data_IF_133317595079
#
_entry.id   IF_133317595079
#
_cell.length_a   1.000
_cell.length_b   1.000
_cell.length_c   1.000
_cell.angle_alpha   90.00
_cell.angle_beta   90.00
_cell.angle_gamma   90.00
#
_symmetry.space_group_name_H-M   'P 1'
#
loop_
_entity.id
_entity.type
_entity.pdbx_description
1 polymer ?
#
# COMPACT_ATOMS: atom_id res chain seq x y z
N UNK A 1 -16.54 -3.66 5.62
CA UNK A 1 -16.57 -2.94 7.03
C UNK A 1 -16.48 -1.81 6.86
N UNK A 2 -15.47 -1.32 6.45
CA UNK A 2 -15.40 0.16 6.56
C UNK A 2 -16.72 1.03 5.98
N UNK A 3 -17.08 0.29 4.90
CA UNK A 3 -18.02 1.49 4.15
C UNK A 3 -19.54 0.77 5.13
N UNK A 4 -19.50 0.37 5.81
CA UNK A 4 -20.46 0.44 7.61
C UNK A 4 -20.37 1.89 8.21
N UNK A 5 -19.06 2.53 8.09
CA UNK A 5 -18.94 3.60 9.48
C UNK A 5 -18.17 4.82 8.79
N UNK A 6 -17.56 4.82 7.15
CA UNK A 6 -17.52 5.72 6.36
C UNK A 6 -17.86 5.81 4.92
N UNK A 7 -17.44 6.82 4.02
CA UNK A 7 -17.79 6.98 2.86
C UNK A 7 -16.40 6.14 2.22
N UNK A 8 -16.22 5.32 1.86
CA UNK A 8 -15.12 4.50 0.97
C UNK A 8 -15.08 4.97 -0.40
N UNK A 9 -13.81 5.08 -0.47
CA UNK A 9 -13.13 5.63 -2.56
C UNK A 9 -12.28 4.74 -2.61
N UNK A 10 -12.18 4.14 -3.16
CA UNK A 10 -10.91 3.58 -3.86
C UNK A 10 -11.37 3.57 -5.55
N UNK A 11 -9.87 3.08 -6.11
CA UNK A 11 -10.03 3.70 -7.42
C UNK A 11 -8.47 3.28 -7.99
N UNK A 12 -8.58 2.64 -9.20
CA UNK A 12 -7.46 2.59 -10.05
C UNK A 12 -6.39 3.17 -10.52
N UNK A 13 -4.78 2.94 -10.13
CA UNK A 13 -4.10 3.63 -10.11
C UNK A 13 -3.60 3.59 -11.65
N UNK A 14 -3.04 4.80 -12.11
CA UNK A 14 -3.13 4.92 -13.95
C UNK A 14 -2.48 3.56 -14.27
N UNK A 15 -2.10 3.17 -15.42
CA UNK A 15 -1.50 1.76 -15.59
C UNK A 15 -2.33 0.77 -15.60
N UNK A 16 -3.18 0.50 -14.66
CA UNK A 16 -4.47 -0.58 -14.17
C UNK A 16 -5.79 -0.65 -14.24
N UNK A 17 -6.76 -1.52 -14.11
CA UNK A 17 -7.87 -1.68 -13.92
C UNK A 17 -8.17 -0.88 -15.48
N UNK A 18 -9.55 0.30 -14.98
CA UNK A 18 -10.25 0.85 -16.00
C UNK A 18 -9.37 2.35 -16.25
N UNK A 19 -8.75 2.73 -15.44
CA UNK A 19 -7.71 3.69 -15.37
C UNK A 19 -7.01 3.73 -16.21
N UNK A 20 -6.46 5.16 -17.22
CA UNK A 20 -5.70 5.25 -17.96
C UNK A 20 -4.54 4.73 -18.28
N UNK A 21 -3.99 4.30 -19.20
CA UNK A 21 -2.63 3.43 -19.33
C UNK A 21 -1.44 4.23 -20.00
N UNK A 22 -1.40 5.30 -19.89
CA UNK A 22 0.00 6.31 -20.41
C UNK A 22 1.53 5.68 -20.67
N UNK A 23 2.07 6.15 -21.92
CA UNK A 23 2.87 5.37 -22.28
C UNK A 23 4.34 5.64 -21.07
N UNK A 24 3.84 6.94 -20.28
CA UNK A 24 5.19 7.60 -19.33
C UNK A 24 4.31 8.42 -18.42
N UNK A 25 5.01 8.75 -17.71
CA UNK A 25 4.53 9.54 -16.49
C UNK A 25 4.21 8.53 -15.30
N UNK A 26 5.04 7.58 -14.97
CA UNK A 26 4.98 6.72 -13.83
C UNK A 26 6.24 7.10 -12.53
N UNK A 27 5.44 7.98 -11.52
CA UNK A 27 6.54 7.85 -10.34
C UNK A 27 5.65 7.70 -9.27
N UNK A 28 6.07 7.88 -7.92
CA UNK A 28 5.07 7.64 -6.75
C UNK A 28 4.80 9.23 -6.28
N UNK A 29 5.57 10.29 -6.84
CA UNK A 29 4.80 11.58 -7.01
C UNK A 29 3.80 12.18 -8.02
N UNK A 30 3.68 11.43 -8.82
CA UNK A 30 2.63 11.77 -9.89
C UNK A 30 1.23 10.26 -9.79
N UNK A 31 1.65 9.73 -8.93
CA UNK A 31 0.39 8.34 -8.42
C UNK A 31 -0.43 9.24 -6.76
N UNK A 32 0.57 9.98 -6.41
CA UNK A 32 -0.03 11.18 -5.01
C UNK A 32 -1.06 11.61 -5.94
N UNK A 33 -0.31 12.90 -6.79
CA UNK A 33 -1.03 14.15 -7.97
C UNK A 33 -2.53 13.33 -8.13
N UNK A 34 -2.26 12.26 -8.52
CA UNK A 34 -3.76 11.64 -9.07
C UNK A 34 -4.69 11.50 -7.81
N UNK A 35 -3.83 11.09 -6.86
CA UNK A 35 -5.29 11.07 -5.93
C UNK A 35 -5.43 11.80 -5.12
N UNK A 36 -4.83 13.02 -5.35
CA UNK A 36 -5.25 14.47 -4.65
C UNK A 36 -6.25 15.04 -5.92
N UNK A 37 -6.09 14.80 -7.05
CA UNK A 37 -6.88 14.93 -8.44
C UNK A 37 -8.63 14.19 -8.16
N UNK A 38 -8.13 12.97 -7.81
CA UNK A 38 -9.66 12.26 -7.26
C UNK A 38 -10.29 13.00 -5.89
N UNK A 39 -9.45 13.18 -5.02
CA UNK A 39 -10.04 13.98 -3.75
C UNK A 39 -10.47 15.44 -4.21
N UNK A 40 -10.31 16.10 -5.26
CA UNK A 40 -10.63 17.45 -5.85
C UNK A 40 -11.73 16.81 -6.29
N UNK A 41 -11.98 16.24 -7.76
CA UNK A 41 -12.90 15.94 -8.01
C UNK A 41 -14.06 15.35 -7.70
N UNK A 42 -14.29 14.92 -6.23
CA UNK A 42 -14.98 14.74 -5.60
C UNK A 42 -15.37 15.88 -4.18
N UNK A 43 -14.88 16.93 -4.68
CA UNK A 43 -15.03 18.00 -3.54
C UNK A 43 -14.91 17.59 -1.71
N UNK A 44 -13.70 16.63 -2.31
CA UNK A 44 -13.17 16.09 -0.72
C UNK A 44 -11.89 17.16 -0.36
N UNK A 45 -12.39 17.86 0.60
CA UNK A 45 -11.12 18.71 1.32
C UNK A 45 -9.99 17.90 1.89
N UNK A 46 -10.31 17.01 3.26
CA UNK A 46 -9.76 15.95 3.55
C UNK A 46 -10.39 14.46 4.05
N UNK A 47 -9.51 13.67 4.32
CA UNK A 47 -9.78 12.30 4.44
C UNK A 47 -8.89 11.50 5.38
N UNK A 48 -9.40 10.17 5.71
CA UNK A 48 -8.77 9.46 6.36
C UNK A 48 -7.79 8.80 5.18
N UNK A 49 -6.85 8.58 4.98
CA UNK A 49 -6.18 8.08 4.00
C UNK A 49 -5.23 6.75 4.52
N UNK A 50 -5.76 5.12 3.90
CA UNK A 50 -4.92 3.78 4.25
C UNK A 50 -3.84 3.64 2.68
N UNK A 51 -2.62 3.72 3.22
CA UNK A 51 -1.88 2.93 2.24
C UNK A 51 -1.73 1.80 2.53
N UNK A 52 -1.63 0.77 1.54
CA UNK A 52 -0.31 -0.62 1.24
C UNK A 52 -0.02 -0.64 0.53
N UNK A 53 1.52 -1.15 0.94
CA UNK A 53 2.60 -1.78 -0.18
C UNK A 53 3.07 -0.31 -1.04
N UNK A 54 2.63 -0.68 -2.10
CA UNK A 54 3.59 0.86 -3.06
C UNK A 54 1.88 2.37 -3.03
N UNK A 55 0.78 1.63 -2.07
CA UNK A 55 0.15 2.68 -1.65
C UNK A 55 0.40 3.38 -0.44
N UNK A 56 0.89 2.58 0.60
CA UNK A 56 1.47 3.32 1.61
C UNK A 56 2.65 4.19 0.79
N UNK A 57 3.85 4.01 0.13
CA UNK A 57 4.47 5.07 -0.44
C UNK A 57 3.78 6.32 -1.36
N UNK A 58 2.90 5.86 -1.65
CA UNK A 58 1.98 7.22 -2.30
C UNK A 58 1.28 7.66 -0.86
N UNK A 59 0.97 7.13 0.22
CA UNK A 59 0.34 7.94 1.43
C UNK A 59 0.68 9.03 1.95
N UNK A 60 2.25 8.36 1.91
CA UNK A 60 3.27 9.09 2.42
C UNK A 60 3.80 10.53 1.70
N UNK A 61 3.88 10.02 0.42
CA UNK A 61 3.93 11.66 -0.39
C UNK A 61 2.80 12.68 -0.11
N UNK A 62 1.71 12.13 -0.38
CA UNK A 62 0.77 12.47 0.14
C UNK A 62 0.34 13.60 1.45
N UNK A 63 0.90 12.36 2.29
CA UNK A 63 0.40 13.10 3.81
C UNK A 63 1.71 14.54 4.24
N UNK A 64 3.00 13.97 3.71
CA UNK A 64 4.30 15.01 3.63
C UNK A 64 3.61 16.40 2.68
N UNK A 65 3.24 16.09 1.45
CA UNK A 65 2.93 17.27 0.88
C UNK A 65 2.02 18.52 0.88
N UNK A 66 0.76 17.74 1.03
CA UNK A 66 -0.39 17.67 0.89
C UNK A 66 -1.25 17.76 2.80
N UNK A 67 -0.68 17.69 4.05
CA UNK A 67 -0.91 17.73 5.54
C UNK A 67 -2.57 17.80 5.63
N UNK A 68 -2.84 19.19 5.39
CA UNK A 68 -4.02 19.62 5.59
C UNK A 68 -5.23 18.72 4.73
N UNK A 69 -4.81 17.81 3.73
CA UNK A 69 -5.67 16.68 3.38
C UNK A 69 -5.79 15.40 4.00
N UNK A 70 -5.00 15.37 4.72
CA UNK A 70 -4.98 13.83 5.58
C UNK A 70 -5.29 14.18 7.05
N UNK A 71 -6.78 13.52 7.18
CA UNK A 71 -7.06 13.50 8.82
C UNK A 71 -6.32 12.70 9.61
N UNK A 72 -6.14 11.09 9.05
CA UNK A 72 -5.39 10.19 9.79
C UNK A 72 -4.96 9.29 8.42
N UNK A 73 -3.51 8.81 8.58
CA UNK A 73 -2.80 8.11 8.25
C UNK A 73 -2.44 6.56 8.61
N UNK A 74 -2.60 5.73 7.54
CA UNK A 74 -2.51 3.93 7.70
C UNK A 74 -1.60 3.51 6.95
N UNK A 75 0.17 3.44 7.25
CA UNK A 75 0.93 3.09 6.45
C UNK A 75 0.79 1.10 6.64
N UNK A 76 0.36 0.52 5.78
CA UNK A 76 0.06 -0.70 5.69
C UNK A 76 1.08 -1.71 4.84
N UNK A 77 2.35 -2.71 5.26
CA UNK A 77 2.76 -3.33 4.48
C UNK A 77 4.10 -2.67 3.75
N UNK A 78 4.36 -1.44 4.05
CA UNK A 78 5.15 -0.24 3.20
C UNK A 78 6.66 -0.06 4.23
N UNK A 79 7.42 1.09 2.93
CA UNK A 79 8.71 1.55 3.95
C UNK A 79 9.24 2.86 3.49
N UNK A 80 9.87 3.56 3.68
CA UNK A 80 10.45 4.85 3.15
C UNK A 80 11.13 4.50 1.86
N UNK A 81 11.47 3.60 1.51
CA UNK A 81 12.58 3.30 0.81
C UNK A 81 12.64 2.21 0.19
N UNK A 82 12.81 1.40 -1.29
CA UNK A 82 12.69 -0.20 -1.27
C UNK A 82 14.43 -0.76 -0.56
N UNK A 83 13.95 -1.70 -0.21
CA UNK A 83 15.26 -2.52 0.15
C UNK A 83 15.62 -3.30 -0.97
N UNK A 84 17.00 -4.22 -0.36
CA UNK A 84 17.53 -5.09 -1.38
C UNK A 84 16.99 -6.25 -2.15
N UNK A 85 15.95 -6.48 -1.19
CA UNK A 85 14.65 -7.83 -1.45
C UNK A 85 14.01 -7.66 -2.27
N UNK A 86 12.74 -6.40 -2.06
CA UNK A 86 12.21 -5.08 -2.45
C UNK A 86 12.19 -5.52 -4.09
N UNK A 87 13.46 -4.26 -4.53
CA UNK A 87 13.96 -4.12 -5.56
C UNK A 87 14.40 -5.59 -6.07
N UNK A 88 14.82 -6.43 -5.95
CA UNK A 88 15.29 -7.93 -6.32
C UNK A 88 13.88 -8.31 -6.75
N UNK A 89 12.84 -8.81 -5.93
CA UNK A 89 11.24 -9.24 -6.43
C UNK A 89 11.29 -8.29 -7.72
N UNK A 90 10.98 -7.08 -7.61
CA UNK A 90 10.18 -6.68 -8.66
C UNK A 90 11.33 -6.26 -10.11
N UNK A 91 12.44 -6.45 -10.13
CA UNK A 91 13.27 -6.97 -11.27
C UNK A 91 12.83 -8.16 -11.65
N UNK A 92 12.63 -9.46 -10.83
CA UNK A 92 12.56 -10.69 -11.24
C UNK A 92 10.61 -10.82 -11.54
N UNK A 93 10.13 -9.68 -11.35
CA UNK A 93 8.42 -9.62 -11.95
C UNK A 93 8.61 -8.93 -13.46
N UNK A 94 9.37 -8.00 -13.33
CA UNK A 94 9.83 -6.57 -14.72
C UNK A 94 10.36 -8.24 -16.06
N UNK A 95 11.64 -8.66 -15.62
CA UNK A 95 11.98 -9.96 -16.14
C UNK A 95 10.97 -10.99 -16.44
N UNK A 96 10.35 -11.62 -15.85
CA UNK A 96 9.34 -12.89 -16.10
C UNK A 96 7.81 -11.77 -16.99
N UNK A 97 7.36 -10.74 -16.45
CA UNK A 97 6.72 -10.38 -17.73
C UNK A 97 7.08 -9.91 -19.04
N UNK A 98 8.18 -9.49 -19.04
CA UNK A 98 9.10 -8.82 -20.51
C UNK A 98 9.36 -9.97 -21.60
N UNK A 99 9.42 -11.56 -20.44
CA UNK A 99 10.16 -12.70 -21.60
C UNK A 99 9.02 -13.95 -21.43
N UNK A 100 7.93 -14.22 -20.21
CA UNK A 100 7.55 -14.68 -20.18
C UNK A 100 5.54 -14.16 -19.61
N UNK A 101 5.15 -13.30 -19.98
CA UNK A 101 4.45 -12.63 -20.11
C UNK A 101 3.50 -12.35 -18.33
N UNK A 102 2.41 -11.40 -18.51
CA UNK A 102 1.93 -11.34 -17.32
C UNK A 102 1.79 -12.50 -15.91
N UNK A 103 1.10 -13.81 -16.78
CA UNK A 103 1.06 -14.62 -15.92
C UNK A 103 1.99 -15.16 -14.96
N UNK A 104 3.33 -15.22 -15.88
CA UNK A 104 4.46 -15.61 -15.09
C UNK A 104 4.97 -14.32 -13.94
N UNK A 105 4.84 -13.24 -14.32
CA UNK A 105 5.06 -12.56 -13.33
C UNK A 105 4.09 -12.41 -12.12
N UNK A 106 2.76 -12.34 -11.86
CA UNK A 106 1.77 -12.42 -11.06
C UNK A 106 2.27 -14.19 -10.51
N UNK A 107 2.93 -15.12 -10.88
CA UNK A 107 2.80 -15.83 -9.89
C UNK A 107 4.34 -16.18 -9.29
N UNK A 108 4.68 -14.99 -8.88
CA UNK A 108 6.05 -14.41 -8.19
C UNK A 108 5.38 -13.80 -6.79
N UNK A 109 4.26 -13.03 -6.71
CA UNK A 109 3.47 -12.35 -5.79
C UNK A 109 2.71 -13.37 -4.68
N UNK A 110 2.59 -14.17 -5.02
CA UNK A 110 1.87 -15.45 -3.54
C UNK A 110 3.20 -16.29 -3.11
N UNK A 111 4.03 -15.68 -3.65
CA UNK A 111 5.51 -16.56 -2.91
C UNK A 111 6.22 -15.47 -1.90
N UNK A 112 5.58 -13.89 -1.95
CA UNK A 112 6.78 -13.05 -1.76
C UNK A 112 5.43 -12.49 -0.07
N UNK A 113 4.21 -12.87 -0.95
CA UNK A 113 3.25 -11.88 -0.44
C UNK A 113 2.75 -12.65 1.04
N UNK A 114 2.82 -14.40 1.29
CA UNK A 114 2.15 -15.14 1.87
C UNK A 114 3.01 -15.89 3.42
N UNK A 115 2.78 -15.87 4.55
CA UNK A 115 2.85 -16.69 4.90
C UNK A 115 3.22 -18.23 4.64
N UNK A 116 3.84 -19.08 5.41
CA UNK A 116 3.88 -20.48 4.92
C UNK A 116 2.49 -20.65 5.36
N UNK A 117 1.62 -20.92 6.72
CA UNK A 117 0.70 -21.32 6.83
C UNK A 117 -0.34 -21.10 6.13
N UNK A 118 -0.37 -20.00 5.35
CA UNK A 118 -1.82 -19.96 4.43
C UNK A 118 -1.97 -20.00 3.04
N UNK A 119 -0.51 -20.07 2.68
CA UNK A 119 -0.39 -20.75 1.86
C UNK A 119 -0.29 -22.05 1.52
N UNK A 120 -0.16 -22.97 2.56
CA UNK A 120 -0.32 -24.09 2.71
C UNK A 120 -2.04 -24.40 2.56
N UNK A 121 -3.25 -23.48 3.06
CA UNK A 121 -4.75 -23.45 2.91
C UNK A 121 -4.46 -23.24 1.59
N UNK A 122 -4.08 -21.90 0.88
CA UNK A 122 -4.25 -21.46 0.07
C UNK A 122 -4.26 -22.42 -1.22
N UNK A 123 -2.91 -23.54 -1.15
CA UNK A 123 -2.86 -24.10 -2.16
C UNK A 123 -3.34 -24.44 -3.49
N UNK A 124 -4.37 -25.26 -3.29
CA UNK A 124 -5.41 -25.59 -4.12
C UNK A 124 -5.96 -24.20 -4.98
N UNK A 125 -6.15 -23.32 -4.28
CA UNK A 125 -6.83 -22.20 -5.33
C UNK A 125 -5.64 -21.58 -6.08
N UNK A 126 -4.29 -21.29 -5.16
CA UNK A 126 -3.06 -20.62 -6.43
C UNK A 126 -2.32 -21.48 -7.12
N UNK A 127 -2.67 -22.95 -7.25
CA UNK A 127 -2.31 -24.11 -8.32
C UNK A 127 -3.72 -23.79 -9.50
N UNK A 128 -4.64 -23.60 -9.13
CA UNK A 128 -5.43 -23.28 -10.00
C UNK A 128 -5.48 -22.22 -11.00
N UNK A 129 -5.13 -20.93 -10.05
CA UNK A 129 -4.48 -20.00 -10.99
C UNK A 129 -2.91 -19.45 -11.80
N UNK A 130 -2.38 -20.96 -11.64
CA UNK A 130 -0.84 -20.85 -11.97
C UNK A 130 -1.35 -20.54 -13.71
N UNK A 131 -0.98 -20.02 -14.08
CA UNK A 131 -0.83 -19.83 -15.76
C UNK A 131 -1.66 -18.72 -16.20
N UNK A 132 -3.23 -18.52 -15.26
CA UNK A 132 -4.29 -17.46 -15.59
C UNK A 132 -3.67 -16.29 -16.08
N UNK A 133 -3.99 -16.06 -17.21
CA UNK A 133 -3.93 -14.42 -17.61
C UNK A 133 -4.96 -13.79 -17.05
N UNK A 134 -5.14 -12.59 -15.90
CA UNK A 134 -5.84 -11.63 -15.66
C UNK A 134 -6.73 -11.03 -16.81
N UNK A 135 -8.02 -10.43 -16.58
CA UNK A 135 -8.99 -10.44 -18.13
C UNK A 135 -8.85 -9.12 -18.20
N UNK A 136 -8.23 -7.85 -17.68
CA UNK A 136 -7.34 -6.91 -17.99
C UNK A 136 -6.28 -6.94 -17.36
N UNK A 137 -5.41 -7.02 -17.95
CA UNK A 137 -3.94 -7.19 -17.70
C UNK A 137 -3.09 -5.72 -17.50
N UNK A 138 -2.29 -5.54 -16.84
CA UNK A 138 -1.56 -3.78 -17.14
C UNK A 138 -1.06 -4.31 -18.12
N UNK A 139 -1.01 -3.07 -18.82
CA UNK A 139 0.49 -3.52 -19.68
C UNK A 139 1.63 -3.68 -19.77
N UNK A 140 2.77 -4.16 -20.34
CA UNK A 140 3.88 -4.41 -20.51
C UNK A 140 5.05 -2.75 -19.76
N UNK A 141 4.60 -1.92 -20.71
CA UNK A 141 5.35 -0.56 -20.38
C UNK A 141 4.62 -0.13 -18.88
N UNK A 142 3.70 -0.20 -18.46
CA UNK A 142 2.59 0.47 -17.46
C UNK A 142 3.48 -0.12 -16.11
N UNK A 143 3.73 -1.84 -15.75
CA UNK A 143 4.04 -2.26 -15.02
C UNK A 143 5.18 -2.51 -14.85
N UNK A 144 6.27 -1.99 -15.76
CA UNK A 144 7.68 -1.43 -16.23
C UNK A 144 7.81 0.12 -15.42
N UNK A 145 6.60 1.05 -15.51
CA UNK A 145 6.57 2.48 -14.84
C UNK A 145 6.33 2.23 -13.46
N UNK A 146 5.26 1.09 -12.91
CA UNK A 146 4.98 0.82 -11.10
C UNK A 146 6.27 0.11 -11.15
N UNK A 147 7.21 -0.59 -11.44
CA UNK A 147 8.47 -0.79 -11.03
C UNK A 147 9.16 0.49 -11.09
N UNK A 148 9.72 1.12 -12.04
CA UNK A 148 10.47 2.24 -11.98
C UNK A 148 10.07 3.61 -10.68
N UNK A 149 9.10 3.54 -10.45
CA UNK A 149 8.21 4.15 -9.47
C UNK A 149 8.99 3.96 -8.21
N UNK A 150 8.64 2.53 -7.79
CA UNK A 150 9.29 2.03 -6.41
C UNK A 150 10.42 2.20 -6.49
N UNK A 151 11.15 1.77 -7.15
CA UNK A 151 12.91 2.07 -7.42
C UNK A 151 13.48 3.44 -6.88
N UNK A 152 12.98 4.52 -7.89
CA UNK A 152 12.84 5.86 -7.46
C UNK A 152 12.70 6.49 -6.21
N UNK A 153 11.96 5.94 -5.41
CA UNK A 153 11.13 6.38 -4.40
C UNK A 153 12.26 6.35 -3.02
N UNK A 154 11.85 7.58 -2.83
CA UNK A 154 12.66 7.51 -1.07
C UNK A 154 11.90 8.52 -0.35
N UNK A 155 11.03 8.64 0.26
CA UNK A 155 10.85 9.88 1.40
C UNK A 155 11.54 10.17 2.63
N UNK A 156 12.45 9.21 3.10
CA UNK A 156 12.92 8.80 4.28
C UNK A 156 13.84 10.23 4.76
N UNK A 157 14.31 11.34 3.77
CA UNK A 157 13.92 13.10 4.28
C UNK A 157 12.60 13.76 4.45
N UNK A 158 11.63 12.95 4.12
CA UNK A 158 10.37 14.30 3.98
C UNK A 158 9.09 13.48 5.53
N UNK A 159 9.91 12.16 6.04
CA UNK A 159 9.00 11.76 7.28
C UNK A 159 8.40 12.82 8.20
N UNK A 160 9.82 13.43 8.77
CA UNK A 160 9.08 14.93 10.20
C UNK A 160 8.14 15.62 9.43
N UNK A 161 7.91 15.74 8.23
CA UNK A 161 6.77 16.72 7.71
C UNK A 161 5.54 16.13 7.66
N UNK A 162 5.32 15.04 8.39
CA UNK A 162 4.02 14.40 8.09
C UNK A 162 3.24 14.44 9.60
N UNK A 163 2.55 15.39 9.25
CA UNK A 163 1.68 15.82 10.16
C UNK A 163 0.24 15.32 10.99
N UNK A 164 -0.18 14.42 9.99
CA UNK A 164 -1.08 13.65 10.64
C UNK A 164 -0.76 11.98 11.31
N UNK A 165 -2.51 12.14 12.40
CA UNK A 165 -1.33 10.67 13.18
C UNK A 165 -1.67 9.90 12.59
N UNK A 166 -0.51 8.60 12.33
CA UNK A 166 0.11 7.48 11.74
C UNK A 166 -0.18 6.51 12.33
N UNK A 167 -0.38 5.13 11.91
CA UNK A 167 -0.46 4.06 12.03
C UNK A 167 0.45 3.27 11.10
N UNK A 168 1.22 2.74 11.78
CA UNK A 168 2.15 1.89 11.06
C UNK A 168 1.33 0.34 11.17
N UNK A 169 1.26 -0.46 10.46
CA UNK A 169 0.96 -1.84 10.29
C UNK A 169 1.71 -2.72 9.34
N UNK A 170 2.16 -3.66 10.42
CA UNK A 170 3.03 -4.64 9.82
C UNK A 170 2.30 -6.33 10.21
N UNK A 171 3.20 -7.13 9.37
CA UNK A 171 2.81 -8.38 9.49
C UNK A 171 3.96 -9.58 10.87
N UNK A 172 3.72 -9.92 11.68
CA UNK A 172 4.79 -10.79 12.12
C UNK A 172 5.70 -10.99 11.53
N UNK A 173 5.29 -11.77 9.90
CA UNK A 173 6.33 -12.76 9.19
C UNK A 173 6.37 -11.81 8.22
N UNK A 174 6.28 -10.11 8.06
CA UNK A 174 6.78 -9.70 7.18
C UNK A 174 8.42 -9.77 6.56
N UNK A 175 8.50 -9.77 5.19
CA UNK A 175 10.38 -10.33 5.18
C UNK A 175 10.16 -9.69 3.90
N UNK A 176 9.24 -8.95 3.10
CA UNK A 176 9.35 -7.52 1.77
C UNK A 176 9.88 -6.28 2.17
N UNK A 177 9.00 -5.98 3.21
CA UNK A 177 9.25 -4.17 4.02
C UNK A 177 9.18 -5.09 5.51
N UNK A 178 10.68 -5.62 6.05
CA UNK A 178 10.46 -6.41 7.49
C UNK A 178 10.18 -4.66 8.15
N UNK A 179 10.21 -5.91 9.73
CA UNK A 179 10.21 -4.50 10.94
C UNK A 179 11.00 -3.42 10.59
N UNK A 180 12.18 -3.65 10.75
CA UNK A 180 13.29 -2.66 10.48
C UNK A 180 12.44 -1.52 9.50
N UNK A 181 12.36 -1.77 8.75
CA UNK A 181 11.79 -0.67 7.61
C UNK A 181 10.31 0.15 8.48
N UNK A 182 9.33 -0.47 9.19
CA UNK A 182 8.28 -0.13 10.19
C UNK A 182 8.68 0.89 10.95
N UNK A 183 9.43 0.38 11.48
CA UNK A 183 10.40 1.12 12.87
C UNK A 183 10.91 2.00 12.13
N UNK A 184 11.49 2.34 11.11
CA UNK A 184 11.98 3.47 10.81
C UNK A 184 10.98 4.42 10.22
N UNK A 185 9.93 4.30 9.94
CA UNK A 185 8.58 4.89 9.65
C UNK A 185 7.99 5.69 10.83
N UNK A 186 8.29 4.61 11.81
CA UNK A 186 7.55 5.23 13.51
C UNK A 186 8.75 6.37 13.52
N UNK A 187 9.90 6.10 13.65
CA UNK A 187 10.90 6.70 13.94
C UNK A 187 10.92 8.38 13.40
N UNK A 188 10.44 8.30 11.86
CA UNK A 188 10.80 9.28 10.89
C UNK A 188 9.34 10.24 11.55
N UNK A 189 8.14 9.79 11.46
CA UNK A 189 7.12 10.24 12.01
C UNK A 189 6.99 10.81 13.17
N UNK A 190 6.31 12.04 13.43
CA UNK A 190 6.57 12.78 14.72
C UNK A 190 5.03 12.43 15.69
N UNK A 191 4.39 11.88 15.00
CA UNK A 191 2.77 11.00 15.62
C UNK A 191 2.79 9.78 15.05
N UNK A 192 3.39 9.18 15.29
CA UNK A 192 2.78 7.49 14.24
C UNK A 192 3.22 6.51 15.93
N UNK A 193 2.93 5.62 15.23
CA UNK A 193 2.71 3.82 16.49
C UNK A 193 2.61 2.81 15.70
N UNK A 194 2.72 1.89 15.59
CA UNK A 194 3.34 0.75 15.39
C UNK A 194 2.19 -0.50 15.70
N UNK A 195 1.80 -0.93 14.84
CA UNK A 195 0.52 -2.41 15.40
C UNK A 195 1.30 -3.18 14.28
N UNK A 196 1.49 -4.77 15.07
CA UNK A 196 2.02 -5.78 14.61
C UNK A 196 0.89 -6.47 14.68
N UNK A 197 0.87 -7.43 13.64
CA UNK A 197 -0.50 -8.32 13.08
C UNK A 197 0.30 -9.77 13.15
N UNK A 198 -0.11 -10.90 13.90
CA UNK A 198 0.20 -11.82 14.42
C UNK A 198 -0.05 -12.93 13.22
N UNK A 199 0.98 -13.64 12.87
CA UNK A 199 0.26 -15.01 11.64
C UNK A 199 0.19 -13.83 10.18
N UNK A 200 0.43 -13.24 10.29
CA UNK A 200 0.46 -12.40 8.35
C UNK A 200 2.34 -12.16 8.30
N UNK A 201 2.08 -11.95 6.72
CA UNK A 201 2.98 -11.63 5.83
C UNK A 201 2.70 -10.07 5.22
N UNK A 202 3.57 -10.31 4.25
CA UNK A 202 2.64 -8.64 3.31
C UNK A 202 1.70 -8.86 2.93
N UNK A 203 1.10 -10.15 2.67
CA UNK A 203 -0.75 -10.01 2.37
C UNK A 203 -1.66 -9.71 3.95
N UNK A 204 -1.16 -9.23 4.64
CA UNK A 204 -1.50 -9.24 6.11
C UNK A 204 -3.35 -8.93 5.89
N UNK A 205 -3.71 -8.03 4.95
CA UNK A 205 -5.19 -7.64 4.66
C UNK A 205 -5.74 -9.02 4.13
N UNK A 206 -5.44 -9.85 3.81
CA UNK A 206 -5.90 -10.90 3.15
C UNK A 206 -5.59 -12.65 4.21
N UNK A 207 -4.69 -12.22 4.28
CA UNK A 207 -4.29 -13.35 5.71
C UNK A 207 -4.85 -12.89 6.80
N UNK A 208 -5.18 -12.11 7.40
CA UNK A 208 -5.70 -11.49 9.05
C UNK A 208 -6.57 -10.21 8.86
N UNK A 209 -7.48 -10.64 8.11
CA UNK A 209 -8.60 -9.30 7.54
C UNK A 209 -9.05 -8.70 8.73
N UNK A 210 -10.01 -9.65 9.72
CA UNK A 210 -10.48 -9.01 10.60
C UNK A 210 -9.86 -8.33 11.66
N UNK A 211 -8.52 -8.85 11.99
CA UNK A 211 -7.05 -8.13 13.04
C UNK A 211 -6.98 -6.68 12.33
N UNK A 212 -6.52 -6.59 10.74
CA UNK A 212 -6.21 -5.31 9.61
C UNK A 212 -7.42 -4.80 10.15
N UNK A 213 -8.73 -4.58 9.81
CA UNK A 213 -9.76 -3.77 9.73
C UNK A 213 -10.19 -2.98 11.06
N UNK A 214 -9.73 -3.99 12.20
CA UNK A 214 -10.54 -3.72 13.37
C UNK A 214 -9.03 -2.73 14.43
N UNK A 215 -8.03 -2.88 13.65
CA UNK A 215 -6.78 -1.85 14.44
C UNK A 215 -6.68 -0.85 13.67
N UNK A 216 -7.53 -0.84 11.95
CA UNK A 216 -7.85 0.55 11.47
C UNK A 216 -8.39 1.06 11.78
N UNK A 217 -10.02 0.28 12.60
CA UNK A 217 -11.05 1.01 12.90
C UNK A 217 -10.99 1.92 13.76
N UNK A 218 -10.24 0.90 15.05
CA UNK A 218 -10.27 1.71 15.98
C UNK A 218 -9.27 2.70 16.54
N UNK A 219 -8.10 2.98 15.21
CA UNK A 219 -6.95 4.10 14.91
C UNK A 219 -8.42 5.24 14.43
N UNK A 220 -9.32 5.02 13.69
CA UNK A 220 -9.78 6.20 12.93
C UNK A 220 -11.06 6.62 13.57
N UNK A 221 -11.71 5.80 14.74
CA UNK A 221 -12.62 5.87 15.58
C UNK A 221 -12.07 6.90 16.48
N UNK A 222 -10.83 6.49 17.13
CA UNK A 222 -9.91 7.53 17.90
C UNK A 222 -9.73 9.20 17.30
N UNK A 223 -9.70 9.17 16.51
CA UNK A 223 -9.33 10.34 15.78
C UNK A 223 -10.14 11.06 15.29
N UNK A 224 -11.19 10.36 14.85
CA UNK A 224 -12.75 11.31 14.78
C UNK A 224 -13.03 12.19 15.79
N UNK A 225 -13.66 11.25 16.99
CA UNK A 225 -14.04 11.61 18.76
C UNK A 225 -12.91 12.52 18.95
N UNK A 226 -11.70 13.24 18.68
CA UNK A 226 -10.94 14.25 18.69
C UNK A 226 -11.06 15.52 17.87
N UNK A 227 -11.36 15.18 16.67
CA UNK A 227 -11.97 16.45 15.84
C UNK A 227 -13.56 16.77 15.78
N UNK A 228 -14.56 15.64 16.75
CA UNK A 228 -15.82 16.45 16.95
C UNK A 228 -15.58 17.07 18.45
N UNK A 229 -14.51 17.21 19.14
CA UNK A 229 -14.51 17.73 20.54
C UNK A 229 -15.13 16.85 21.84
N UNK A 230 -15.36 15.67 21.06
CA UNK A 230 -16.09 14.59 22.34
C UNK A 230 -14.42 13.99 22.95
N UNK A 231 -14.00 14.55 24.47
CA UNK A 231 -13.78 13.91 25.40
C UNK A 231 -13.96 12.69 25.55
N UNK A 232 -13.22 11.87 25.69
CA UNK A 232 -13.59 10.26 26.56
C UNK A 232 -14.52 10.30 27.77
#
# INVERSE_FOLDING_TARGET
IFSQHYQTITYDHRGTGDSNKPETGYSIDQFADDCIGVLDHLDLERVHLVGYSMGGRIAQVIASRHPDRVAALVLAATAAKPNALNLYSLKLGAYLYKNHGPSAAASVGPLVDFTHSYFAKALPVLVDKLGAVPENPMPLHAFMGHVGAIEGHDTSGVLGSIRSPTLVVIGDQEWLNPLPDANALVEGIPDARLQVITGASHGLIVEQPEQFNQCVLDFFCEYHRLADGLSL
#
